data_IF_697075625782
#
_entry.id   IF_697075625782
#
_cell.length_a   1.000
_cell.length_b   1.000
_cell.length_c   1.000
_cell.angle_alpha   90.00
_cell.angle_beta   90.00
_cell.angle_gamma   90.00
#
_symmetry.space_group_name_H-M   'P 1'
#
loop_
_entity.id
_entity.type
_entity.pdbx_description
1 polymer ?
#
# COMPACT_ATOMS: atom_id res chain seq x y z
N UNK A 1 0.15 14.44 11.26
CA UNK A 1 -0.46 14.71 9.72
C UNK A 1 -1.90 15.94 9.75
N UNK A 2 -2.13 16.16 9.26
CA UNK A 2 -2.84 17.23 9.25
C UNK A 2 -4.71 16.91 8.88
N UNK A 3 -5.40 16.99 10.51
CA UNK A 3 -6.64 16.66 10.30
C UNK A 3 -8.10 17.69 9.80
N UNK A 4 -8.33 16.97 8.73
CA UNK A 4 -9.29 17.66 8.01
C UNK A 4 -10.91 17.47 7.92
N UNK A 5 -11.22 17.71 7.68
CA UNK A 5 -13.02 16.87 7.68
C UNK A 5 -12.86 15.63 6.68
N UNK A 6 -12.67 15.31 5.67
CA UNK A 6 -12.30 14.30 4.83
C UNK A 6 -11.12 13.42 5.41
N UNK A 7 -10.73 13.75 5.49
CA UNK A 7 -9.94 12.70 6.86
C UNK A 7 -9.82 12.45 7.98
N UNK A 8 -11.22 12.78 8.59
CA UNK A 8 -11.66 12.53 10.06
C UNK A 8 -12.17 10.93 9.59
N UNK A 9 -12.27 9.71 10.93
CA UNK A 9 -12.85 8.48 10.17
C UNK A 9 -14.09 9.01 11.76
N UNK A 10 -15.00 8.74 11.05
CA UNK A 10 -16.34 9.54 11.74
C UNK A 10 -16.90 8.45 11.91
N UNK A 11 -16.99 6.60 11.39
CA UNK A 11 -17.57 5.78 12.37
C UNK A 11 -16.43 5.15 12.94
N UNK A 12 -16.86 4.57 13.95
CA UNK A 12 -15.99 3.88 15.36
C UNK A 12 -14.65 4.95 15.34
N UNK A 13 -14.93 6.03 15.66
CA UNK A 13 -13.62 7.07 15.78
C UNK A 13 -12.71 6.73 16.10
N UNK A 14 -12.87 5.94 17.18
CA UNK A 14 -11.66 5.33 18.51
C UNK A 14 -10.84 4.26 17.58
N UNK A 15 -11.00 4.17 16.34
CA UNK A 15 -10.46 3.28 15.23
C UNK A 15 -9.77 3.97 14.74
N UNK A 16 -9.75 5.24 14.48
CA UNK A 16 -9.12 6.15 13.45
C UNK A 16 -7.79 6.80 14.34
N UNK A 17 -6.69 7.07 13.28
CA UNK A 17 -5.54 7.48 13.65
C UNK A 17 -5.02 8.54 12.93
N UNK A 18 -4.21 9.78 13.39
CA UNK A 18 -4.01 10.92 12.44
C UNK A 18 -1.94 10.98 13.09
N UNK A 19 -2.14 9.74 13.46
CA UNK A 19 -0.08 9.02 14.01
C UNK A 19 0.39 9.08 12.55
N UNK A 20 1.56 10.03 12.40
CA UNK A 20 2.25 9.87 11.21
C UNK A 20 2.96 8.08 11.20
N UNK A 21 3.42 7.52 12.65
CA UNK A 21 4.69 6.55 12.57
C UNK A 21 3.26 5.29 12.31
N UNK A 22 2.03 4.92 12.59
CA UNK A 22 1.26 4.03 11.76
C UNK A 22 1.30 4.56 10.87
N UNK A 23 0.70 5.64 10.02
CA UNK A 23 0.32 5.74 9.04
C UNK A 23 1.72 5.62 7.94
N UNK A 24 2.69 5.23 8.45
CA UNK A 24 3.95 5.67 7.58
C UNK A 24 3.99 3.74 7.90
N UNK A 25 4.18 2.87 8.54
CA UNK A 25 3.99 1.79 8.63
C UNK A 25 2.89 1.00 7.93
N UNK A 26 1.72 0.98 8.22
CA UNK A 26 1.13 0.87 6.89
C UNK A 26 1.50 0.86 5.17
N UNK A 27 1.37 2.14 4.92
CA UNK A 27 2.49 2.19 3.58
C UNK A 27 3.17 1.43 3.05
N UNK A 28 4.06 1.31 4.35
CA UNK A 28 5.62 0.87 4.50
C UNK A 28 5.48 -0.49 3.98
N UNK A 29 4.39 -1.14 4.53
CA UNK A 29 4.27 -3.00 4.65
C UNK A 29 3.17 -3.08 3.46
N UNK A 30 2.29 -2.66 3.26
CA UNK A 30 1.22 -2.78 1.66
C UNK A 30 2.33 -2.20 0.92
N UNK A 31 2.04 -3.58 -0.23
CA UNK A 31 2.64 -3.44 -1.58
C UNK A 31 1.83 -3.27 -2.11
N UNK A 32 0.67 -2.83 -2.22
CA UNK A 32 -0.09 -2.41 -3.31
C UNK A 32 -0.87 -1.04 -2.69
N UNK A 33 -0.81 0.33 -2.83
CA UNK A 33 -1.91 1.05 -3.16
C UNK A 33 -3.26 1.16 -3.91
N UNK A 34 -4.21 1.45 -3.65
CA UNK A 34 -5.15 2.37 -4.88
C UNK A 34 -5.61 3.41 -4.87
N UNK A 35 -4.54 3.85 -6.34
CA UNK A 35 -5.20 4.93 -6.71
C UNK A 35 -6.63 5.73 -6.94
N UNK A 36 -7.33 6.81 -6.22
CA UNK A 36 -8.96 6.90 -6.54
C UNK A 36 -8.61 8.35 -7.35
N UNK A 37 -9.07 8.97 -8.55
CA UNK A 37 -9.07 10.05 -9.17
C UNK A 37 -10.20 10.26 -10.00
N UNK A 38 -10.56 11.53 -10.13
CA UNK A 38 -11.89 11.61 -10.99
C UNK A 38 -11.11 11.56 -12.79
N UNK A 39 -12.28 11.77 -13.41
CA UNK A 39 -12.06 11.74 -15.31
C UNK A 39 -13.16 12.19 -15.39
N UNK A 40 -13.64 12.82 -16.77
CA UNK A 40 -14.72 13.32 -17.42
C UNK A 40 -16.25 12.19 -17.54
N UNK A 41 -15.19 11.14 -17.52
CA UNK A 41 -16.35 10.08 -17.17
C UNK A 41 -17.00 9.46 -15.95
N UNK A 42 -16.44 9.89 -14.81
CA UNK A 42 -16.52 9.68 -13.91
C UNK A 42 -15.56 8.90 -12.82
N UNK A 43 -15.16 8.39 -11.48
CA UNK A 43 -14.14 8.57 -10.68
C UNK A 43 -13.58 6.48 -11.53
N UNK A 44 -12.32 6.71 -10.97
CA UNK A 44 -11.41 5.58 -11.66
C UNK A 44 -10.76 5.52 -10.26
N UNK A 45 -10.61 3.80 -9.82
CA UNK A 45 -9.48 3.47 -8.78
C UNK A 45 -8.67 2.08 -9.37
N UNK A 46 -7.52 3.01 -9.05
CA UNK A 46 -6.98 1.86 -9.89
C UNK A 46 -5.80 1.18 -8.95
N UNK A 47 -5.45 0.11 -9.04
CA UNK A 47 -3.97 -0.72 -8.09
C UNK A 47 -2.85 -0.25 -8.73
N UNK A 48 -1.97 -0.07 -7.71
CA UNK A 48 -0.68 -0.07 -8.23
C UNK A 48 0.64 -0.18 -7.13
N UNK A 49 1.81 -0.12 -7.37
CA UNK A 49 2.87 0.09 -6.50
C UNK A 49 2.94 0.65 -5.99
N UNK A 50 3.57 1.60 -5.25
CA UNK A 50 3.93 2.94 -4.69
C UNK A 50 5.26 2.33 -3.70
N UNK A 51 5.89 3.40 -3.10
CA UNK A 51 6.90 3.53 -2.22
C UNK A 51 7.03 4.29 -1.18
N UNK A 52 7.46 4.73 0.16
CA UNK A 52 7.78 6.20 0.68
C UNK A 52 8.89 6.35 1.29
N UNK A 53 9.60 7.72 0.97
CA UNK A 53 10.13 8.53 1.01
C UNK A 53 10.09 9.30 1.90
N UNK A 54 10.36 9.61 3.19
CA UNK A 54 9.86 10.90 4.42
C UNK A 54 8.40 10.95 4.50
N UNK A 55 7.76 11.43 4.14
CA UNK A 55 7.18 12.21 4.05
C UNK A 55 5.86 12.22 2.44
N UNK A 56 6.96 11.65 1.76
CA UNK A 56 6.46 11.58 0.45
C UNK A 56 5.87 10.12 -0.16
N UNK A 57 5.02 9.89 -0.89
CA UNK A 57 4.60 8.68 -1.39
C UNK A 57 4.86 8.95 -3.06
N UNK A 58 5.70 8.01 -3.56
CA UNK A 58 5.87 7.36 -5.03
C UNK A 58 5.27 7.22 -5.81
N UNK A 59 4.53 7.02 -7.18
CA UNK A 59 4.01 6.14 -7.97
C UNK A 59 4.68 6.28 -9.41
N UNK A 60 4.93 5.34 -9.77
CA UNK A 60 5.31 5.04 -11.06
C UNK A 60 4.64 4.58 -12.65
N UNK A 61 4.83 4.73 -13.60
CA UNK A 61 3.87 4.27 -14.52
C UNK A 61 4.72 5.06 -16.14
N UNK A 62 4.09 4.26 -17.09
CA UNK A 62 4.26 5.04 -18.57
C UNK A 62 3.65 6.41 -18.58
N UNK A 63 4.03 7.16 -19.56
CA UNK A 63 3.42 8.56 -19.98
C UNK A 63 2.38 8.42 -20.52
N UNK A 64 1.92 7.13 -21.06
CA UNK A 64 0.65 7.02 -21.99
C UNK A 64 -0.82 6.73 -20.99
N UNK A 65 -0.23 6.06 -19.50
CA UNK A 65 -0.88 5.40 -18.96
C UNK A 65 -2.06 6.76 -18.59
N UNK A 66 -3.40 6.35 -18.66
CA UNK A 66 -4.37 7.29 -17.95
C UNK A 66 -4.25 7.74 -16.69
N UNK A 67 -3.57 6.99 -15.90
CA UNK A 67 -3.62 7.38 -14.28
C UNK A 67 -2.39 8.07 -14.63
N UNK A 68 -1.58 8.18 -15.26
CA UNK A 68 -0.30 9.25 -15.16
C UNK A 68 -0.11 10.69 -15.77
N UNK A 69 -1.48 10.64 -16.67
CA UNK A 69 -1.61 11.60 -17.11
C UNK A 69 -2.99 12.37 -16.62
N UNK A 70 -3.74 11.87 -15.56
CA UNK A 70 -5.23 12.39 -15.36
C UNK A 70 -4.77 12.80 -13.79
N UNK A 71 -3.86 12.56 -13.21
CA UNK A 71 -3.93 13.02 -11.67
C UNK A 71 -2.64 14.16 -11.47
N UNK A 72 -1.90 14.42 -12.32
CA UNK A 72 -0.75 15.25 -12.49
C UNK A 72 -1.67 16.71 -11.78
N UNK A 73 -1.45 17.33 -10.85
CA UNK A 73 -2.20 18.63 -10.59
C UNK A 73 -3.32 18.49 -10.06
N UNK A 74 -4.40 17.22 -10.07
CA UNK A 74 -5.20 17.15 -9.76
C UNK A 74 -5.33 16.32 -7.93
N UNK A 75 -6.71 16.78 -7.21
CA UNK A 75 -6.82 15.82 -6.19
C UNK A 75 -6.87 14.38 -6.58
N UNK A 76 -6.39 13.57 -5.57
CA UNK A 76 -6.11 12.17 -5.37
C UNK A 76 -6.66 11.53 -4.44
N UNK A 77 -6.99 10.34 -4.30
CA UNK A 77 -7.04 9.55 -2.75
C UNK A 77 -6.66 8.09 -2.94
N UNK A 78 -5.35 8.40 -1.64
CA UNK A 78 -4.47 6.76 -2.09
C UNK A 78 -4.90 6.13 -0.78
N UNK A 79 -5.05 4.67 -0.80
CA UNK A 79 -5.44 3.83 -0.30
C UNK A 79 -4.61 2.60 -0.02
N UNK A 80 -4.23 2.62 0.94
CA UNK A 80 -3.33 0.92 1.54
C UNK A 80 -4.32 0.18 2.22
N UNK A 81 -4.20 -1.32 2.58
CA UNK A 81 -4.73 -1.96 3.53
C UNK A 81 -4.50 -3.23 3.38
N UNK A 82 -3.98 -3.65 4.65
CA UNK A 82 -3.41 -4.83 5.22
C UNK A 82 -4.54 -5.77 6.01
N UNK A 83 -4.75 -6.60 5.42
CA UNK A 83 -5.63 -7.77 6.61
C UNK A 83 -4.89 -8.66 7.34
N UNK A 84 -5.39 -8.44 8.58
CA UNK A 84 -4.53 -9.26 9.64
C UNK A 84 -5.48 -10.19 10.33
N UNK A 85 -6.45 -10.65 9.85
CA UNK A 85 -7.46 -11.99 10.31
C UNK A 85 -8.86 -11.41 9.93
N UNK A 86 -9.32 -12.78 9.58
CA UNK A 86 -11.06 -13.04 9.55
C UNK A 86 -11.29 -13.27 11.38
N UNK A 87 -13.04 -12.09 11.66
CA UNK A 87 -13.22 -12.16 12.98
C UNK A 87 -14.64 -13.12 12.96
N UNK A 88 -14.41 -13.99 13.08
CA UNK A 88 -15.56 -14.76 13.33
C UNK A 88 -16.85 -14.68 14.48
N UNK A 89 -17.69 -14.30 14.62
CA UNK A 89 -18.67 -14.00 16.15
C UNK A 89 -19.41 -15.19 16.24
N UNK A 90 -20.55 -15.79 17.03
CA UNK A 90 -21.42 -15.89 17.52
C UNK A 90 -22.74 -15.68 16.43
N UNK A 91 -22.54 -14.53 16.32
CA UNK A 91 -23.73 -13.38 15.35
C UNK A 91 -23.23 -13.51 14.23
N UNK A 92 -24.05 -13.53 12.88
CA UNK A 92 -23.40 -13.68 11.80
C UNK A 92 -23.17 -11.96 11.51
N UNK A 93 -24.11 -10.88 12.30
CA UNK A 93 -24.42 -9.87 12.12
C UNK A 93 -22.31 -8.93 13.03
N UNK A 94 -22.01 -9.65 13.70
CA UNK A 94 -20.79 -9.25 14.52
C UNK A 94 -19.73 -9.63 13.78
N UNK A 95 -19.47 -10.61 12.70
CA UNK A 95 -18.54 -10.92 12.03
C UNK A 95 -17.72 -9.63 11.07
N UNK A 96 -16.57 -10.01 11.64
CA UNK A 96 -15.52 -8.60 10.94
C UNK A 96 -14.21 -8.97 10.84
N UNK A 97 -13.41 -8.28 10.03
CA UNK A 97 -11.79 -8.29 9.75
C UNK A 97 -11.14 -7.47 11.23
N UNK A 98 -9.96 -8.22 11.35
CA UNK A 98 -9.04 -7.08 11.44
C UNK A 98 -8.18 -6.88 10.51
N UNK A 99 -7.84 -5.89 10.52
CA UNK A 99 -7.08 -4.41 9.42
C UNK A 99 -6.07 -3.52 9.64
N UNK A 100 -5.23 -3.01 9.12
CA UNK A 100 -4.73 -1.47 9.23
C UNK A 100 -4.85 -1.01 7.60
N UNK A 101 -5.81 0.50 7.70
CA UNK A 101 -5.90 0.51 6.20
C UNK A 101 -5.51 2.12 6.58
N UNK A 102 -5.39 2.93 5.25
CA UNK A 102 -4.49 4.70 5.47
C UNK A 102 -5.00 5.34 4.31
N UNK A 103 -6.18 6.52 4.61
CA UNK A 103 -6.34 6.80 3.40
C UNK A 103 -5.24 8.35 3.44
N UNK A 104 -4.98 8.63 2.04
CA UNK A 104 -3.85 9.53 1.87
C UNK A 104 -4.56 10.31 0.77
N UNK A 105 -4.76 11.50 1.21
CA UNK A 105 -5.63 13.14 0.04
C UNK A 105 -4.05 13.69 -0.03
N UNK A 106 -3.87 14.21 -1.36
CA UNK A 106 -2.93 14.75 -2.22
C UNK A 106 -2.92 14.90 -3.47
N UNK A 107 -2.04 16.47 -3.91
CA UNK A 107 -2.51 16.69 -5.62
C UNK A 107 -0.88 15.83 -5.95
N UNK A 108 -0.84 15.23 -7.20
CA UNK A 108 0.31 14.42 -7.52
C UNK A 108 1.46 15.54 -7.80
N UNK A 109 2.54 15.73 -7.93
CA UNK A 109 3.33 16.75 -8.63
C UNK A 109 4.39 15.92 -9.65
N UNK A 110 4.78 15.84 -10.59
CA UNK A 110 6.18 15.35 -11.71
C UNK A 110 7.64 15.57 -10.82
N UNK A 111 7.83 14.38 -10.71
CA UNK A 111 9.55 14.16 -10.02
C UNK A 111 10.07 14.28 -11.33
N UNK A 112 10.69 15.43 -11.63
CA UNK A 112 11.44 15.66 -12.45
C UNK A 112 13.51 16.06 -12.39
N UNK A 113 13.42 16.34 -10.86
CA UNK A 113 14.73 16.55 -10.53
C UNK A 113 15.41 14.91 -10.46
N UNK A 114 16.63 14.99 -11.41
CA UNK A 114 17.50 13.52 -11.57
C UNK A 114 17.60 12.87 -10.15
N UNK A 115 18.25 13.29 -8.69
CA UNK A 115 18.19 12.81 -8.13
C UNK A 115 16.60 12.32 -7.20
N UNK A 116 15.88 12.99 -6.87
CA UNK A 116 14.68 12.91 -6.56
C UNK A 116 14.30 11.21 -7.47
N UNK A 117 14.40 11.65 -8.74
CA UNK A 117 14.01 10.22 -9.72
C UNK A 117 14.95 9.29 -9.49
N UNK A 118 16.03 9.31 -9.07
CA UNK A 118 16.97 8.17 -8.71
C UNK A 118 16.20 7.97 -7.32
N UNK A 119 16.13 8.04 -6.14
CA UNK A 119 15.45 8.02 -5.08
C UNK A 119 14.34 7.07 -4.98
N UNK A 120 13.40 8.01 -6.11
CA UNK A 120 12.15 7.48 -6.34
C UNK A 120 11.90 6.14 -6.65
N UNK A 121 13.14 5.61 -7.81
CA UNK A 121 13.22 4.46 -8.59
C UNK A 121 13.76 2.86 -7.46
N UNK A 122 15.01 3.65 -6.59
CA UNK A 122 15.66 2.63 -5.77
C UNK A 122 14.42 2.47 -4.44
N UNK A 123 13.55 3.53 -3.76
CA UNK A 123 12.37 3.13 -2.98
C UNK A 123 11.48 2.48 -3.76
N UNK A 124 11.26 2.77 -4.72
CA UNK A 124 10.11 1.67 -5.26
C UNK A 124 10.65 -0.03 -5.58
N UNK A 125 11.88 0.04 -5.89
CA UNK A 125 11.99 -1.22 -5.95
C UNK A 125 12.41 -1.73 -4.38
N UNK A 126 13.19 -1.25 -3.91
CA UNK A 126 13.55 -1.64 -2.34
C UNK A 126 12.09 -2.55 -1.39
N UNK A 127 11.34 -0.86 -1.90
CA UNK A 127 9.97 -1.79 -1.08
C UNK A 127 9.08 -2.76 -1.89
N UNK A 128 9.27 -3.40 -3.14
CA UNK A 128 8.72 -4.62 -2.98
C UNK A 128 9.79 -5.83 -3.23
N UNK A 129 10.91 -5.73 -3.45
CA UNK A 129 11.95 -7.07 -3.28
C UNK A 129 13.20 -5.78 -2.44
N UNK A 130 13.78 -5.76 -1.08
CA UNK A 130 14.81 -5.24 -0.31
C UNK A 130 16.12 -5.94 -0.83
N UNK A 131 17.08 -4.99 -1.16
CA UNK A 131 18.66 -5.11 -1.71
C UNK A 131 18.44 -5.41 -2.90
N UNK A 132 17.04 -5.20 -3.82
CA UNK A 132 17.27 -5.84 -5.69
C UNK A 132 17.87 -4.54 -6.14
N UNK A 133 17.98 -3.56 -5.81
CA UNK A 133 18.84 -1.92 -6.41
C UNK A 133 20.10 -2.36 -6.81
N UNK A 134 21.11 -3.29 -5.69
CA UNK A 134 22.03 -3.09 -5.89
C UNK A 134 22.20 -4.24 -6.61
N UNK A 135 21.45 -5.58 -6.94
CA UNK A 135 21.91 -6.73 -7.26
C UNK A 135 21.00 -6.39 -8.83
N UNK A 136 20.16 -5.52 -9.72
CA UNK A 136 20.16 -5.63 -10.59
C UNK A 136 20.58 -4.55 -11.45
N UNK A 137 20.35 -4.78 -12.72
CA UNK A 137 21.06 -3.54 -13.49
C UNK A 137 20.02 -2.25 -13.90
N UNK A 138 20.84 -0.92 -13.67
CA UNK A 138 20.12 0.49 -13.53
C UNK A 138 19.12 0.21 -14.60
N UNK A 139 18.05 1.44 -14.69
CA UNK A 139 17.26 1.78 -15.74
C UNK A 139 18.04 2.45 -16.76
N UNK A 140 18.13 2.24 -18.22
CA UNK A 140 19.12 3.05 -18.87
C UNK A 140 18.36 4.26 -19.23
N UNK A 141 18.49 5.24 -20.29
CA UNK A 141 18.76 6.29 -20.62
C UNK A 141 16.71 6.56 -21.42
N UNK A 142 16.48 5.75 -22.33
CA UNK A 142 15.10 5.18 -22.37
C UNK A 142 13.94 4.38 -21.73
N UNK A 143 14.70 3.54 -20.38
CA UNK A 143 13.25 3.19 -19.42
C UNK A 143 13.03 4.63 -18.43
N UNK A 144 14.36 5.17 -18.42
CA UNK A 144 14.07 6.21 -16.99
C UNK A 144 13.12 7.28 -18.17
N UNK A 145 13.52 8.01 -19.32
CA UNK A 145 12.54 8.69 -19.83
C UNK A 145 11.29 8.27 -20.32
N UNK A 146 11.45 6.66 -20.55
CA UNK A 146 9.70 6.08 -20.79
C UNK A 146 8.97 6.18 -19.36
N UNK A 147 9.45 6.27 -17.92
CA UNK A 147 9.00 6.23 -16.83
C UNK A 147 8.35 7.50 -16.60
N UNK A 148 6.81 7.78 -16.05
CA UNK A 148 6.25 8.91 -15.29
C UNK A 148 6.97 8.74 -14.30
N UNK A 149 7.51 9.08 -12.91
CA UNK A 149 7.48 9.06 -11.63
C UNK A 149 5.90 10.58 -11.17
N UNK A 150 5.22 10.37 -9.77
CA UNK A 150 4.84 11.13 -9.25
C UNK A 150 4.65 11.21 -7.63
N UNK A 151 4.74 12.17 -7.37
CA UNK A 151 5.18 12.11 -5.94
C UNK A 151 3.50 13.09 -5.46
N UNK A 152 3.04 12.39 -4.00
CA UNK A 152 2.68 13.03 -3.36
C UNK A 152 2.82 12.80 -1.92
N UNK A 153 2.67 14.37 -1.72
CA UNK A 153 3.12 14.60 -0.12
C UNK A 153 1.67 14.15 0.95
N UNK A 154 2.44 13.44 2.27
CA UNK A 154 1.39 12.88 2.87
C UNK A 154 1.06 13.70 3.89
N UNK A 155 0.78 15.00 3.65
CA UNK A 155 0.13 15.91 4.92
C UNK A 155 -0.96 15.44 4.78
N UNK A 156 -2.11 15.37 4.57
CA UNK A 156 -3.54 15.00 4.59
C UNK A 156 -3.73 13.42 4.80
N UNK A 157 -3.76 12.66 5.83
CA UNK A 157 -3.82 11.60 5.47
C UNK A 157 -4.28 11.32 6.98
N UNK A 158 -5.74 9.80 7.07
CA UNK A 158 -5.88 8.86 8.36
C UNK A 158 -5.22 7.43 7.82
N UNK A 159 -5.66 6.69 9.45
CA UNK A 159 -5.38 5.27 9.48
C UNK A 159 -6.67 4.98 10.44
N UNK A 160 -6.89 3.74 9.88
CA UNK A 160 -8.18 3.04 10.38
C UNK A 160 -7.77 1.77 10.91
N UNK A 161 -7.85 0.80 12.18
CA UNK A 161 -7.48 -0.52 12.78
C UNK A 161 -8.27 -0.95 13.46
N UNK A 162 -8.24 -1.96 13.14
CA UNK A 162 -9.33 -2.48 13.99
C UNK A 162 -8.27 -4.30 14.27
N UNK A 163 -8.27 -4.62 15.77
CA UNK A 163 -7.88 -5.07 15.90
C UNK A 163 -8.55 -6.37 17.02
N UNK A 164 -8.39 -7.74 17.67
CA UNK A 164 -8.85 -7.91 18.46
C UNK A 164 -9.88 -9.24 18.21
N UNK A 165 -10.45 -9.75 19.71
CA UNK A 165 -11.87 -10.96 19.17
C UNK A 165 -12.74 -10.01 18.57
N UNK A 166 -13.58 -11.14 18.45
CA UNK A 166 -15.23 -10.80 18.44
C UNK A 166 -16.09 -10.24 19.04
N UNK A 167 -16.77 -8.79 18.96
CA UNK A 167 -17.82 -8.23 20.00
C UNK A 167 -18.99 -8.41 19.83
N UNK A 168 -19.66 -10.06 20.35
CA UNK A 168 -20.83 -10.26 20.73
C UNK A 168 -21.67 -9.74 21.87
N UNK A 169 -22.88 -9.53 21.37
CA UNK A 169 -24.01 -9.21 22.26
C UNK A 169 -23.52 -9.69 23.45
N UNK A 170 -24.45 -9.68 24.57
CA UNK A 170 -24.04 -10.20 25.99
C UNK A 170 -25.16 -11.98 25.68
N UNK A 171 -26.25 -11.16 25.38
CA UNK A 171 -27.04 -12.67 25.14
C UNK A 171 -26.84 -13.97 24.00
N UNK A 172 -26.02 -13.39 23.20
CA UNK A 172 -25.20 -14.22 22.06
C UNK A 172 -23.75 -15.22 22.89
N UNK A 173 -23.36 -14.73 24.30
CA UNK A 173 -22.34 -15.25 24.75
C UNK A 173 -22.12 -17.04 25.06
N UNK A 174 -23.49 -17.15 25.51
CA UNK A 174 -23.81 -18.53 25.93
C UNK A 174 -24.41 -19.59 24.81
N UNK A 175 -24.15 -19.01 23.55
CA UNK A 175 -24.60 -20.07 22.58
C UNK A 175 -23.17 -20.67 22.08
N UNK A 176 -23.59 -21.79 22.19
CA UNK A 176 -22.73 -23.29 21.61
C UNK A 176 -22.34 -22.97 20.18
N UNK A 177 -21.68 -21.51 19.95
CA UNK A 177 -21.40 -21.65 18.69
C UNK A 177 -19.73 -21.13 18.70
N UNK A 178 -18.77 -21.20 18.09
CA UNK A 178 -16.93 -21.01 18.24
C UNK A 178 -17.12 -19.53 17.85
N UNK A 179 -16.54 -19.08 18.28
CA UNK A 179 -16.23 -17.60 18.14
C UNK A 179 -14.74 -17.14 18.71
N UNK A 180 -13.96 -16.56 17.38
CA UNK A 180 -12.67 -16.06 17.53
C UNK A 180 -12.00 -14.90 16.08
N UNK A 181 -10.96 -15.19 16.32
CA UNK A 181 -10.30 -14.51 15.18
C UNK A 181 -8.97 -15.93 14.26
N UNK A 182 -9.11 -15.97 13.19
CA UNK A 182 -8.34 -16.67 12.31
C UNK A 182 -7.26 -15.45 11.73
N UNK A 183 -5.54 -15.93 12.59
CA UNK A 183 -5.01 -14.45 11.71
C UNK A 183 -4.47 -15.21 10.19
N UNK A 184 -4.49 -13.65 9.24
CA UNK A 184 -4.20 -13.88 7.72
C UNK A 184 -2.65 -13.37 7.40
N UNK A 185 -1.99 -13.84 6.89
CA UNK A 185 -0.23 -13.93 7.12
C UNK A 185 0.11 -14.10 5.42
N UNK A 186 0.35 -13.03 5.02
CA UNK A 186 1.10 -12.62 3.30
C UNK A 186 2.58 -13.56 3.61
N UNK A 187 2.63 -14.96 3.02
CA UNK A 187 3.76 -15.20 3.19
C UNK A 187 4.86 -14.98 1.69
N UNK A 188 5.96 -15.08 1.67
CA UNK A 188 6.50 -15.55 -0.09
C UNK A 188 6.93 -17.01 -0.25
N UNK A 189 6.59 -17.39 -1.21
CA UNK A 189 6.86 -18.93 -1.69
C UNK A 189 7.85 -19.32 -2.38
N UNK A 190 8.27 -20.39 -2.18
CA UNK A 190 9.89 -20.91 -3.18
C UNK A 190 9.45 -20.31 -4.37
N UNK A 191 11.02 -19.79 -4.83
CA UNK A 191 11.53 -19.17 -6.05
C UNK A 191 11.31 -19.39 -7.24
N UNK A 192 10.37 -19.11 -8.27
CA UNK A 192 10.55 -19.84 -9.34
C UNK A 192 11.38 -19.34 -10.66
N UNK A 193 12.30 -20.16 -10.67
CA UNK A 193 13.11 -19.26 -12.19
C UNK A 193 12.31 -19.32 -13.58
N UNK A 194 13.18 -17.98 -14.15
CA UNK A 194 12.29 -17.68 -14.88
C UNK A 194 12.74 -18.54 -16.43
N UNK A 195 11.83 -18.87 -17.06
CA UNK A 195 12.33 -20.31 -18.27
C UNK A 195 13.19 -19.88 -18.93
N UNK A 196 13.82 -18.66 -19.19
CA UNK A 196 15.56 -17.91 -20.29
C UNK A 196 16.09 -18.46 -19.17
N UNK A 197 16.21 -18.35 -18.01
CA UNK A 197 16.97 -18.43 -16.99
C UNK A 197 18.49 -18.95 -17.12
N UNK A 198 19.39 -18.44 -17.16
CA UNK A 198 21.41 -18.77 -18.10
C UNK A 198 21.06 -19.74 -16.58
N UNK A 199 21.78 -20.94 -17.26
CA UNK A 199 22.26 -22.00 -16.22
C UNK A 199 23.38 -21.63 -14.94
N UNK A 200 23.05 -22.17 -13.60
CA UNK A 200 24.35 -21.77 -13.12
C UNK A 200 24.45 -20.36 -12.35
N UNK A 201 23.06 -19.91 -12.78
CA UNK A 201 22.60 -18.40 -11.83
C UNK A 201 22.38 -18.68 -10.49
N UNK A 202 22.62 -18.80 -9.21
CA UNK A 202 22.08 -18.91 -8.09
C UNK A 202 21.16 -17.93 -7.76
N UNK A 203 19.87 -18.17 -6.82
CA UNK A 203 19.30 -16.95 -6.18
C UNK A 203 20.02 -16.60 -5.24
N UNK A 204 19.72 -14.86 -5.76
CA UNK A 204 20.00 -13.79 -5.00
C UNK A 204 19.38 -13.89 -3.83
N UNK A 205 20.76 -12.88 -2.96
CA UNK A 205 20.16 -12.95 -1.29
C UNK A 205 18.87 -12.18 -0.89
N UNK A 206 18.66 -11.24 -2.26
CA UNK A 206 17.21 -9.95 -2.03
C UNK A 206 16.05 -11.21 -1.74
N UNK A 207 16.06 -12.15 -3.33
CA UNK A 207 15.03 -13.11 -3.55
C UNK A 207 14.92 -13.91 -2.47
N UNK A 208 15.66 -14.71 -1.61
CA UNK A 208 15.58 -15.48 -0.25
C UNK A 208 15.10 -15.04 0.34
N UNK A 209 15.75 -13.54 0.93
CA UNK A 209 15.23 -12.57 2.53
C UNK A 209 14.15 -12.21 1.97
N UNK A 210 13.24 -12.21 0.94
CA UNK A 210 11.82 -11.92 1.08
C UNK A 210 10.99 -13.19 1.66
N UNK A 211 11.43 -14.29 1.76
CA UNK A 211 10.58 -15.28 2.45
C UNK A 211 11.05 -15.61 4.14
N UNK A 212 12.22 -15.15 4.18
CA UNK A 212 12.55 -15.49 5.89
C UNK A 212 12.01 -13.47 6.72
#
# INVERSE_FOLDING_TARGET
>A
MERTERSQVRRLPERGSHDPDLIHSVLDEALVCHLGFATDNGPVVIPTIHARVGGTLYLHGSHASRMMRSTVGEEVCVTATIVDGIVAARSLFHHSLNYRSVVVFGTPRVVSDPDERSRAFEAITEHILPGRWDEARQPNDKEDKGTKLLAVDIDEASAKVRTGPPVDDDEDLDLDIWAGVIPLTTVAGEPEPAPDLKPGLDVPASVWNLGT
#
